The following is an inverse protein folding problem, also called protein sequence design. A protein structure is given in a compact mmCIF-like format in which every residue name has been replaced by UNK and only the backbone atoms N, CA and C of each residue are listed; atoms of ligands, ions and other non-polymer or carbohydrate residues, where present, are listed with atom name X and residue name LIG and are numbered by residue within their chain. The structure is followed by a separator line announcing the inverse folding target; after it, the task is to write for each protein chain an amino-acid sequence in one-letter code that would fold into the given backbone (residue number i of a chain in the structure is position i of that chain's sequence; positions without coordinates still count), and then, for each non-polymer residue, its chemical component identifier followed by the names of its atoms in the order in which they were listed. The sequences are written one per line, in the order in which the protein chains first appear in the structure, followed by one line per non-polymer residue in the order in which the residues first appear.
data_IF_938627628151
#
_entry.id   IF_938627628151
#
_cell.length_a   1.000
_cell.length_b   1.000
_cell.length_c   1.000
_cell.angle_alpha   90.00
_cell.angle_beta   90.00
_cell.angle_gamma   90.00
#
_symmetry.space_group_name_H-M   'P 1'
#
loop_
_entity.id
_entity.type
_entity.pdbx_description
1 polymer ?
#
# COMPACT_ATOMS: atom_id res chain seq x y z
N UNK A 1 -8.55 18.97 -3.15
CA UNK A 1 -9.62 17.51 -3.86
C UNK A 1 -9.93 16.44 -2.67
N UNK A 2 -11.16 16.09 -3.42
CA UNK A 2 -11.90 15.44 -2.54
C UNK A 2 -11.81 14.13 -3.29
N UNK A 3 -11.37 12.93 -2.61
CA UNK A 3 -11.13 11.71 -3.13
C UNK A 3 -12.16 10.76 -2.24
N UNK A 4 -13.15 9.37 -3.03
CA UNK A 4 -13.70 8.60 -2.85
C UNK A 4 -13.05 7.67 -2.80
N UNK A 5 -12.54 6.48 -1.35
CA UNK A 5 -12.32 5.32 -0.83
C UNK A 5 -12.80 4.42 -0.98
N UNK A 6 -12.64 3.52 -2.29
CA UNK A 6 -13.35 2.44 -2.56
C UNK A 6 -12.76 1.01 -1.73
N UNK A 7 -13.79 0.48 -1.24
CA UNK A 7 -13.14 -1.28 -0.65
C UNK A 7 -13.80 -2.28 -1.34
N UNK A 8 -14.73 -1.96 -2.05
CA UNK A 8 -15.31 -3.65 -2.74
C UNK A 8 -14.12 -4.25 -3.48
N UNK A 9 -14.26 -5.19 -3.45
CA UNK A 9 -13.21 -6.06 -4.58
C UNK A 9 -13.19 -5.97 -6.13
N UNK A 10 -12.33 -5.73 -6.37
CA UNK A 10 -11.77 -5.63 -7.63
C UNK A 10 -12.43 -7.02 -8.59
N UNK A 11 -12.65 -6.91 -9.76
CA UNK A 11 -12.51 -8.24 -10.47
C UNK A 11 -11.27 -8.58 -10.60
N UNK A 12 -10.92 -9.72 -10.81
CA UNK A 12 -9.04 -10.09 -11.03
C UNK A 12 -8.66 -9.08 -11.80
N UNK A 13 -9.21 -9.63 -12.99
CA UNK A 13 -8.34 -8.46 -13.96
C UNK A 13 -8.15 -7.65 -14.34
N UNK A 14 -8.81 -6.87 -13.72
CA UNK A 14 -9.03 -5.00 -13.54
C UNK A 14 -7.73 -5.29 -12.34
N UNK A 15 -7.85 -5.93 -11.33
CA UNK A 15 -6.63 -6.12 -10.22
C UNK A 15 -5.44 -6.31 -10.65
N UNK A 16 -5.07 -7.17 -11.46
CA UNK A 16 -3.87 -7.70 -12.24
C UNK A 16 -3.79 -6.34 -13.11
N UNK A 17 -4.72 -5.86 -14.05
CA UNK A 17 -4.20 -4.98 -15.16
C UNK A 17 -3.53 -3.92 -14.56
N UNK A 18 -4.44 -3.30 -13.21
CA UNK A 18 -3.51 -2.62 -12.62
C UNK A 18 -2.21 -2.60 -12.41
N UNK A 19 -1.86 -3.63 -11.74
CA UNK A 19 -0.55 -4.07 -10.95
C UNK A 19 0.50 -4.35 -12.54
N UNK A 20 0.39 -5.16 -13.41
CA UNK A 20 0.90 -5.27 -14.38
C UNK A 20 1.20 -3.74 -14.82
N UNK A 21 0.48 -2.69 -15.29
CA UNK A 21 0.47 -1.35 -15.69
C UNK A 21 1.37 -0.52 -14.81
N UNK A 22 1.46 -0.97 -13.81
CA UNK A 22 2.20 -0.38 -12.87
C UNK A 22 3.49 -0.56 -12.62
N UNK A 23 3.92 -1.60 -12.74
CA UNK A 23 5.04 -2.59 -12.69
C UNK A 23 6.42 -1.52 -13.28
N UNK A 24 6.41 -0.67 -13.93
CA UNK A 24 7.84 -0.27 -14.51
C UNK A 24 7.87 1.11 -13.38
N UNK A 25 6.81 1.45 -12.79
CA UNK A 25 6.94 2.92 -11.88
C UNK A 25 7.53 2.49 -10.75
N UNK A 26 7.76 1.20 -10.23
CA UNK A 26 8.66 0.58 -9.34
C UNK A 26 10.14 0.79 -9.82
N UNK A 27 10.98 0.15 -9.10
CA UNK A 27 12.82 0.18 -8.95
C UNK A 27 12.95 -0.66 -8.20
N UNK A 28 13.65 -1.97 -8.56
CA UNK A 28 13.55 -2.36 -9.86
C UNK A 28 12.20 -3.10 -10.12
N UNK A 29 11.83 -2.73 -11.47
CA UNK A 29 10.35 -3.07 -11.92
C UNK A 29 10.01 -4.38 -11.37
N UNK A 30 8.71 -4.25 -11.05
CA UNK A 30 7.90 -5.77 -10.59
C UNK A 30 7.77 -6.51 -11.50
N UNK A 31 7.94 -5.99 -12.75
CA UNK A 31 8.24 -7.49 -13.65
C UNK A 31 9.29 -8.23 -13.52
N UNK A 32 10.28 -7.72 -13.20
CA UNK A 32 11.73 -8.48 -12.43
C UNK A 32 11.31 -9.50 -11.33
N UNK A 33 10.12 -9.57 -10.53
CA UNK A 33 9.89 -10.18 -9.60
C UNK A 33 9.61 -12.01 -10.01
N UNK A 34 10.18 -12.97 -9.88
CA UNK A 34 10.09 -14.60 -10.22
C UNK A 34 9.05 -15.01 -9.78
N UNK A 35 8.25 -14.63 -9.11
CA UNK A 35 6.55 -15.25 -8.71
C UNK A 35 5.50 -13.71 -8.98
N UNK A 36 5.76 -13.52 -9.80
CA UNK A 36 4.81 -12.32 -9.63
C UNK A 36 3.10 -12.73 -9.58
N UNK A 37 2.91 -13.78 -10.49
CA UNK A 37 1.54 -14.00 -10.95
C UNK A 37 1.00 -14.49 -9.55
N UNK A 38 2.13 -15.35 -9.20
CA UNK A 38 1.58 -16.24 -7.69
C UNK A 38 1.30 -14.71 -6.46
N UNK A 39 2.22 -13.68 -6.23
CA UNK A 39 2.06 -12.41 -5.48
C UNK A 39 0.93 -12.09 -6.21
N UNK A 40 0.55 -11.40 -7.04
CA UNK A 40 -0.79 -10.95 -7.42
C UNK A 40 -1.76 -11.92 -6.52
N UNK A 41 -1.95 -13.13 -7.07
CA UNK A 41 -2.73 -14.05 -6.95
C UNK A 41 -3.01 -13.93 -5.37
N UNK A 42 -2.27 -14.06 -4.94
CA UNK A 42 -1.94 -13.91 -3.11
C UNK A 42 -2.74 -12.64 -2.74
N UNK A 43 -2.69 -11.69 -3.27
CA UNK A 43 -2.78 -10.14 -2.80
C UNK A 43 -4.43 -10.29 -2.74
N UNK A 44 -4.70 -10.81 -3.99
CA UNK A 44 -5.87 -10.81 -4.43
C UNK A 44 -7.20 -11.52 -3.66
N UNK A 45 -6.38 -12.74 -3.30
CA UNK A 45 -7.37 -13.75 -2.17
C UNK A 45 -6.99 -13.32 -0.94
N UNK A 46 -6.17 -12.77 -0.31
CA UNK A 46 -5.79 -12.66 0.92
C UNK A 46 -5.92 -11.25 1.67
N UNK A 47 -5.91 -10.17 0.50
CA UNK A 47 -5.34 -8.40 0.34
C UNK A 47 -6.68 -8.39 0.68
N UNK A 48 -6.74 -7.24 1.43
CA UNK A 48 -8.31 -5.99 1.29
C UNK A 48 -7.29 -5.14 0.50
N UNK A 49 -8.56 -4.58 0.03
CA UNK A 49 -8.00 -3.59 -1.23
C UNK A 49 -8.93 -2.00 -1.23
N UNK A 50 -7.89 -0.98 -1.11
CA UNK A 50 -8.27 0.54 -0.77
C UNK A 50 -7.63 1.10 -2.02
N UNK A 51 -8.95 1.84 -2.53
CA UNK A 51 -8.36 2.59 -3.84
C UNK A 51 -9.33 3.70 -4.68
N UNK A 52 -8.86 4.30 -5.40
CA UNK A 52 -10.17 5.52 -5.59
C UNK A 52 -9.65 5.31 -7.29
N UNK A 53 -10.57 5.94 -7.82
CA UNK A 53 -10.59 5.99 -9.16
C UNK A 53 -11.20 7.40 -9.35
N UNK A 54 -10.52 7.57 -10.73
CA UNK A 54 -10.52 9.20 -11.15
C UNK A 54 -11.36 8.60 -12.89
N UNK A 55 -12.72 9.47 -13.31
CA UNK A 55 -13.12 8.70 -14.28
C UNK A 55 -13.91 6.97 -14.12
N UNK A 56 -12.95 6.40 -15.38
CA UNK A 56 -12.70 4.95 -15.52
C UNK A 56 -11.64 4.08 -14.97
N UNK A 57 -10.84 4.82 -14.40
CA UNK A 57 -9.50 4.51 -14.06
C UNK A 57 -9.00 4.52 -12.67
N UNK A 58 -8.35 3.00 -12.27
CA UNK A 58 -7.76 3.72 -11.03
C UNK A 58 -6.79 4.39 -11.19
N UNK A 59 -6.40 4.99 -10.04
CA UNK A 59 -5.20 5.92 -9.86
C UNK A 59 -4.38 5.76 -9.10
N UNK A 60 -5.12 5.00 -8.17
CA UNK A 60 -4.22 4.93 -6.71
C UNK A 60 -4.82 3.21 -5.92
N UNK A 61 -3.82 2.80 -5.56
CA UNK A 61 -4.13 1.24 -4.54
C UNK A 61 -3.56 0.72 -4.09
N UNK A 62 -3.94 0.33 -2.56
CA UNK A 62 -3.08 0.12 -1.25
C UNK A 62 -4.11 -1.02 -1.14
N UNK A 63 -3.26 -2.71 -0.96
CA UNK A 63 -3.38 -4.26 -0.36
C UNK A 63 -2.72 -4.17 1.25
N UNK A 64 -3.73 -4.37 1.92
CA UNK A 64 -3.39 -4.38 3.21
C UNK A 64 -3.53 -6.52 3.30
N UNK A 65 -2.56 -6.73 3.85
CA UNK A 65 -3.17 -7.96 4.87
C UNK A 65 -3.38 -8.31 6.10
N UNK A 66 -4.08 -8.54 6.73
CA UNK A 66 -4.37 -8.35 8.25
C UNK A 66 -3.88 -9.75 9.15
N UNK A 67 -3.13 -9.58 9.97
CA UNK A 67 -2.55 -10.29 11.05
C UNK A 67 -3.45 -9.88 11.77
N UNK A 68 -4.63 -10.64 12.75
CA UNK A 68 -4.99 -10.73 13.41
C UNK A 68 -4.70 -10.96 14.85
N UNK A 69 -3.85 -12.22 14.77
CA UNK A 69 -3.41 -12.58 15.86
C UNK A 69 -1.72 -12.35 16.60
N UNK A 70 -1.44 -11.28 15.68
CA UNK A 70 -0.03 -10.65 15.93
C UNK A 70 -0.61 -8.95 15.85
N UNK A 71 -1.69 -8.47 15.54
CA UNK A 71 -2.46 -7.43 15.28
C UNK A 71 -1.62 -6.26 14.35
N UNK A 72 -1.25 -6.60 13.52
CA UNK A 72 -0.86 -5.41 12.70
C UNK A 72 -1.14 -5.98 10.93
N UNK A 73 -1.56 -4.63 10.15
CA UNK A 73 -1.82 -4.70 8.85
C UNK A 73 -0.22 -4.28 8.00
N UNK A 74 0.17 -5.46 7.36
CA UNK A 74 1.52 -5.01 7.04
C UNK A 74 1.13 -4.78 5.02
N UNK A 75 0.99 -3.51 4.78
CA UNK A 75 1.10 -3.24 2.84
C UNK A 75 2.28 -4.21 2.27
N UNK A 76 1.70 -4.80 1.25
CA UNK A 76 2.64 -5.48 0.34
C UNK A 76 2.87 -4.59 -0.67
N UNK A 77 1.70 -4.11 -0.90
CA UNK A 77 1.83 -3.35 -2.42
C UNK A 77 0.88 -1.89 -1.84
N UNK A 78 1.41 -0.31 -2.68
CA UNK A 78 1.28 0.93 -2.60
C UNK A 78 1.47 1.94 -3.50
N UNK A 79 0.48 2.29 -4.45
CA UNK A 79 1.21 2.85 -5.84
C UNK A 79 -0.12 3.49 -6.17
N UNK A 80 0.52 5.20 -6.45
CA UNK A 80 -0.49 5.89 -7.11
C UNK A 80 -0.08 6.13 -8.48
N UNK A 81 -1.01 6.47 -9.16
CA UNK A 81 -0.64 6.80 -10.77
C UNK A 81 0.42 7.80 -10.76
N UNK A 82 1.55 7.92 -11.58
CA UNK A 82 2.37 8.93 -11.70
C UNK A 82 1.76 10.40 -12.11
N UNK A 83 0.93 10.44 -12.91
CA UNK A 83 -0.13 12.12 -13.11
C UNK A 83 -0.82 12.40 -11.67
N UNK A 84 -0.81 11.58 -10.94
CA UNK A 84 -1.47 12.33 -9.65
C UNK A 84 -0.80 11.98 -8.52
N UNK A 85 0.24 12.21 -8.87
CA UNK A 85 1.48 11.60 -7.40
C UNK A 85 1.34 13.45 -6.88
N UNK A 86 1.70 13.57 -5.87
CA UNK A 86 2.14 14.53 -5.02
C UNK A 86 1.12 15.46 -4.48
N UNK A 87 -0.56 14.60 -4.56
CA UNK A 87 -1.57 15.34 -4.17
C UNK A 87 -1.89 14.67 -2.87
N UNK A 88 -0.86 14.38 -2.00
CA UNK A 88 -1.28 13.59 -1.02
C UNK A 88 -2.41 12.10 -0.57
N UNK A 89 -2.78 11.59 -1.86
CA UNK A 89 -3.67 10.29 -2.04
C UNK A 89 -3.60 9.47 -1.18
N UNK A 90 -1.93 8.92 -1.24
CA UNK A 90 -1.25 7.54 -0.13
C UNK A 90 -1.87 8.04 0.92
N UNK A 91 -1.63 9.08 1.25
CA UNK A 91 -1.51 9.86 2.82
C UNK A 91 -3.61 9.82 2.90
N UNK A 92 -4.05 10.05 2.48
CA UNK A 92 -5.76 9.96 2.24
C UNK A 92 -6.20 8.72 2.39
N UNK A 93 -5.89 7.88 1.46
CA UNK A 93 -5.83 6.19 2.04
C UNK A 93 -5.70 5.69 3.19
N UNK A 94 -4.11 5.94 3.34
CA UNK A 94 -3.79 5.47 4.68
C UNK A 94 -4.66 6.11 6.03
N UNK A 95 -4.79 7.11 5.91
CA UNK A 95 -5.41 7.64 7.15
C UNK A 95 -6.93 6.90 7.31
N UNK A 96 -7.94 6.82 5.66
CA UNK A 96 -9.13 6.19 6.04
C UNK A 96 -8.74 4.79 6.33
N UNK A 97 -7.77 3.80 6.01
CA UNK A 97 -7.51 2.66 6.66
C UNK A 97 -7.42 2.89 8.12
N UNK A 98 -6.51 3.84 8.83
CA UNK A 98 -6.37 4.24 10.41
C UNK A 98 -7.89 3.96 10.80
N UNK A 99 -8.67 4.77 10.71
CA UNK A 99 -10.40 5.40 10.92
C UNK A 99 -11.04 4.25 11.09
N UNK A 100 -10.30 3.11 9.84
CA UNK A 100 -12.12 2.07 9.96
C UNK A 100 -11.14 0.60 10.09
N UNK A 101 -9.80 1.22 11.13
CA UNK A 101 -9.37 -0.41 11.65
C UNK A 101 -10.01 -0.67 12.57
N UNK A 102 -9.82 -2.22 12.79
CA UNK A 102 -10.70 -2.54 14.38
C UNK A 102 -9.53 -2.19 15.17
N UNK A 103 -10.17 -2.53 16.63
CA UNK A 103 -9.56 -2.13 17.73
C UNK A 103 -8.53 -3.04 18.18
N UNK A 104 -8.69 -4.60 17.49
CA UNK A 104 -7.40 -5.55 17.63
C UNK A 104 -6.13 -5.06 16.56
N UNK A 105 -6.28 -4.48 15.73
CA UNK A 105 -5.09 -3.85 14.96
C UNK A 105 -3.99 -2.50 15.70
N UNK A 106 -3.21 -2.90 16.49
CA UNK A 106 -2.21 -1.68 16.81
C UNK A 106 -1.08 -1.53 15.99
N UNK A 107 -0.97 -1.77 14.96
CA UNK A 107 0.40 -1.25 14.13
C UNK A 107 -0.21 -1.34 12.74
N UNK A 108 0.65 -0.54 11.63
CA UNK A 108 0.71 -0.86 10.19
C UNK A 108 2.25 -0.65 9.97
N UNK A 109 2.77 -2.13 9.11
CA UNK A 109 4.22 -2.54 8.56
C UNK A 109 3.96 -1.82 7.41
N UNK A 110 5.14 -1.83 6.38
CA UNK A 110 5.34 -1.60 5.02
C UNK A 110 7.25 -1.60 4.80
N UNK A 111 7.62 -1.96 3.74
CA UNK A 111 8.80 -2.31 3.69
C UNK A 111 9.17 -1.22 2.31
N UNK A 112 9.84 -0.36 2.68
CA UNK A 112 10.46 0.80 1.74
C UNK A 112 12.25 0.43 1.83
N UNK A 113 12.53 0.34 0.09
CA UNK A 113 13.82 0.45 -0.16
C UNK A 113 14.97 1.55 0.32
N UNK A 114 15.78 1.78 0.76
CA UNK A 114 16.94 2.92 1.43
C UNK A 114 17.39 3.70 0.61
N UNK A 115 17.25 3.43 -1.41
CA UNK A 115 17.73 4.48 -1.89
C UNK A 115 16.22 5.19 -2.12
N UNK A 116 14.74 4.70 -1.86
CA UNK A 116 13.83 5.48 -2.09
C UNK A 116 13.36 6.69 -1.55
N UNK A 117 13.93 7.57 -1.55
CA UNK A 117 13.80 9.09 -0.37
C UNK A 117 12.75 9.65 -0.34
N UNK A 118 11.89 9.63 -1.53
CA UNK A 118 10.58 10.21 -1.50
C UNK A 118 9.94 9.44 -0.95
N UNK A 119 9.62 8.25 -0.63
CA UNK A 119 9.04 7.62 0.05
C UNK A 119 9.20 7.33 1.19
N UNK A 120 10.51 7.36 1.85
CA UNK A 120 11.05 7.25 3.05
C UNK A 120 10.28 8.28 3.58
N UNK A 121 11.15 9.93 2.88
CA UNK A 121 10.09 10.83 3.68
C UNK A 121 8.46 10.77 3.35
N UNK A 122 7.81 10.74 2.74
CA UNK A 122 6.46 10.52 2.82
C UNK A 122 5.96 9.67 4.17
N UNK A 123 6.37 8.61 3.87
CA UNK A 123 6.34 7.51 5.29
C UNK A 123 6.36 8.20 6.71
N UNK A 124 7.56 8.84 7.07
CA UNK A 124 8.14 10.11 7.77
C UNK A 124 6.97 10.87 8.24
N UNK A 125 6.35 11.57 7.24
CA UNK A 125 5.19 12.83 7.46
C UNK A 125 4.24 11.81 7.78
N UNK A 126 3.92 10.63 7.59
CA UNK A 126 2.98 10.18 7.88
C UNK A 126 3.05 9.12 9.42
N UNK A 127 3.73 9.79 10.29
CA UNK A 127 4.47 8.61 11.52
C UNK A 127 4.89 7.37 11.49
N UNK A 128 5.17 7.29 10.03
CA UNK A 128 6.21 5.99 10.47
C UNK A 128 7.44 5.88 10.63
N UNK A 129 8.15 5.15 11.18
CA UNK A 129 9.60 5.24 11.34
C UNK A 129 10.45 3.87 11.12
N UNK A 130 11.56 3.68 11.15
CA UNK A 130 12.53 2.88 10.58
C UNK A 130 12.34 1.83 11.76
N UNK A 131 11.65 0.54 11.79
CA UNK A 131 11.64 -0.35 12.78
C UNK A 131 12.73 -1.23 12.63
N UNK A 132 12.68 -2.07 11.64
CA UNK A 132 14.37 -2.81 11.00
C UNK A 132 14.61 -2.71 9.79
N UNK A 133 16.08 -3.02 10.10
CA UNK A 133 17.02 -2.74 8.74
C UNK A 133 17.25 -4.50 8.16
N UNK A 134 16.47 -3.87 6.90
CA UNK A 134 16.62 -5.33 6.27
C UNK A 134 16.88 -5.46 4.85
N UNK A 135 18.03 -5.45 4.72
CA UNK A 135 19.70 -5.19 4.02
C UNK A 135 19.16 -3.95 2.89
N UNK A 136 18.42 -4.12 1.60
CA UNK A 136 18.17 -3.14 0.82
C UNK A 136 16.91 -2.22 1.19
N UNK A 137 15.83 -2.85 1.97
CA UNK A 137 15.13 -2.48 3.00
C UNK A 137 15.10 -2.00 4.03
N UNK A 138 14.25 -1.11 4.49
CA UNK A 138 13.69 -0.74 5.70
C UNK A 138 12.34 -1.39 5.82
N UNK A 139 11.68 -2.14 7.05
CA UNK A 139 10.71 -2.19 7.56
C UNK A 139 10.35 -1.13 8.54
N UNK A 140 9.15 -0.73 8.04
CA UNK A 140 9.34 0.66 8.56
C UNK A 140 7.40 0.17 9.47
N UNK A 141 7.41 0.95 10.23
CA UNK A 141 6.28 0.79 11.40
C UNK A 141 5.73 2.18 11.39
N UNK A 142 4.10 2.13 12.08
CA UNK A 142 3.43 2.90 12.58
C UNK A 142 2.35 2.93 13.70
N UNK A 143 2.90 3.18 14.34
CA UNK A 143 2.00 2.49 16.14
C UNK A 143 0.39 3.51 15.95
N UNK A 144 -0.59 2.53 16.04
CA UNK A 144 -2.24 3.36 16.06
C UNK A 144 -2.35 3.70 17.41
N UNK A 145 -2.45 4.58 17.98
CA UNK A 145 -2.56 4.86 19.25
C UNK A 145 -4.12 5.40 18.90
N UNK A 146 -5.15 4.58 19.71
CA UNK A 146 -6.86 4.43 19.88
C UNK A 146 -7.25 4.75 21.33
N UNK A 147 -7.84 5.47 21.04
CA UNK A 147 -8.03 6.14 22.74
C UNK A 147 -9.22 5.62 22.67
#
# INVERSE_FOLDING_TARGET
MSITINTEPLAYTEFRDFIISSANWFVPSLLQMPNLDEWILKMYHNGSMYYTISGSNIIALIVGYYNREERFLYIPYACVHPDHQGHGISQKIINYIIEHLSTDIQEILLEVRKDNNNALQAYHKMGFYEAEDRDEKYLMKKEIHKS
#
